data_IF_629580558171
#
_entry.id   IF_629580558171
#
_cell.length_a   1.000
_cell.length_b   1.000
_cell.length_c   1.000
_cell.angle_alpha   90.00
_cell.angle_beta   90.00
_cell.angle_gamma   90.00
#
_symmetry.space_group_name_H-M   'P 1'
#
loop_
_entity.id
_entity.type
_entity.pdbx_description
1 polymer ?
#
# COMPACT_ATOMS: atom_id res chain seq x y z
N UNK A 1 -4.02 11.78 0.20
CA UNK A 1 -3.84 12.00 1.19
C UNK A 1 -4.73 13.10 1.69
N UNK A 2 -4.99 14.13 1.12
CA UNK A 2 -5.65 15.39 1.49
C UNK A 2 -7.09 15.33 1.22
N UNK A 3 -7.60 14.30 0.28
CA UNK A 3 -8.77 13.51 0.44
C UNK A 3 -9.26 12.82 2.06
N UNK A 4 -8.27 12.38 2.62
CA UNK A 4 -8.70 11.35 3.29
C UNK A 4 -8.44 12.28 4.91
N UNK A 5 -7.48 13.33 4.85
CA UNK A 5 -7.16 14.14 5.57
C UNK A 5 -8.60 15.15 6.02
N UNK A 6 -9.60 15.19 4.64
CA UNK A 6 -10.41 16.57 4.50
C UNK A 6 -11.51 15.56 5.29
N UNK A 7 -11.52 13.92 4.57
CA UNK A 7 -12.86 13.14 5.28
C UNK A 7 -12.31 13.05 6.83
N UNK A 8 -11.52 12.76 7.58
CA UNK A 8 -10.84 12.38 8.66
C UNK A 8 -11.59 14.50 9.38
N UNK A 9 -11.39 15.23 8.68
CA UNK A 9 -11.54 16.83 9.49
C UNK A 9 -13.40 16.85 8.95
N UNK A 10 -14.18 16.29 8.33
CA UNK A 10 -15.57 16.40 8.20
C UNK A 10 -16.34 15.29 8.59
N UNK A 11 -15.44 14.64 8.44
CA UNK A 11 -16.37 13.37 8.88
C UNK A 11 -17.60 12.90 7.39
N UNK A 12 -17.30 12.80 6.79
CA UNK A 12 -18.82 13.31 5.53
C UNK A 12 -18.87 11.38 4.99
N UNK A 13 -19.73 11.35 5.01
CA UNK A 13 -20.44 9.74 5.06
C UNK A 13 -20.62 10.02 2.94
N UNK A 14 -19.69 9.01 2.22
CA UNK A 14 -20.27 9.68 0.95
C UNK A 14 -21.13 8.14 0.84
N UNK A 15 -21.91 9.21 0.05
CA UNK A 15 -23.05 8.08 -0.31
C UNK A 15 -22.63 7.19 -1.52
N UNK A 16 -23.31 5.98 -0.73
CA UNK A 16 -23.02 4.00 -1.16
C UNK A 16 -23.28 4.01 -2.35
N UNK A 17 -24.27 5.00 -3.55
CA UNK A 17 -24.57 4.58 -4.75
C UNK A 17 -22.83 4.66 -5.18
N UNK A 18 -22.08 6.43 -4.74
CA UNK A 18 -20.95 6.71 -5.33
C UNK A 18 -19.83 6.09 -5.26
N UNK A 19 -20.08 5.30 -4.41
CA UNK A 19 -19.08 4.00 -3.55
C UNK A 19 -18.56 3.24 -4.99
N UNK A 20 -20.38 1.94 -5.22
CA UNK A 20 -20.50 1.11 -5.84
C UNK A 20 -19.90 1.41 -7.18
N UNK A 21 -20.69 2.89 -7.79
CA UNK A 21 -20.37 2.95 -9.18
C UNK A 21 -18.27 3.14 -9.72
N UNK A 22 -18.45 4.09 -8.07
CA UNK A 22 -16.64 4.04 -8.48
C UNK A 22 -15.71 2.83 -8.07
N UNK A 23 -16.46 1.49 -7.81
CA UNK A 23 -15.79 0.51 -7.32
C UNK A 23 -15.87 0.08 -8.97
N UNK A 24 -16.84 0.15 -9.48
CA UNK A 24 -17.56 -0.85 -10.69
C UNK A 24 -16.54 -0.30 -12.01
N UNK A 25 -16.36 0.89 -12.20
CA UNK A 25 -16.05 2.24 -13.12
C UNK A 25 -14.45 1.46 -12.99
N UNK A 26 -14.25 1.88 -11.63
CA UNK A 26 -12.33 1.26 -11.16
C UNK A 26 -11.85 -0.12 -11.79
N UNK A 27 -13.05 -1.04 -11.33
CA UNK A 27 -12.59 -2.79 -11.98
C UNK A 27 -12.44 -2.39 -13.06
N UNK A 28 -13.60 -1.98 -14.04
CA UNK A 28 -13.68 -1.56 -15.85
C UNK A 28 -12.44 -1.22 -15.91
N UNK A 29 -12.26 0.08 -15.63
CA UNK A 29 -11.11 1.16 -16.69
C UNK A 29 -9.37 -0.08 -16.30
N UNK A 30 -9.20 -0.67 -14.80
CA UNK A 30 -8.12 -1.43 -14.65
C UNK A 30 -7.91 -3.00 -15.93
N UNK A 31 -8.99 -3.44 -15.97
CA UNK A 31 -8.84 -4.62 -17.09
C UNK A 31 -7.89 -3.95 -18.16
N UNK A 32 -7.86 -2.72 -18.73
CA UNK A 32 -7.34 -2.29 -19.28
C UNK A 32 -5.75 -1.43 -19.19
N UNK A 33 -5.01 -1.65 -17.95
CA UNK A 33 -4.03 -0.89 -17.38
C UNK A 33 -3.38 -1.46 -18.18
N UNK A 34 -2.70 -3.06 -18.68
CA UNK A 34 -2.06 -3.40 -19.50
C UNK A 34 -1.49 -2.35 -20.81
N UNK A 35 -2.40 -2.19 -21.52
CA UNK A 35 -2.94 -1.33 -22.72
C UNK A 35 -2.18 -0.23 -23.03
N UNK A 36 -2.67 0.98 -21.04
CA UNK A 36 -2.51 2.08 -21.42
C UNK A 36 -0.90 2.09 -20.88
N UNK A 37 0.09 1.32 -20.25
CA UNK A 37 1.24 1.25 -19.98
C UNK A 37 2.76 0.69 -21.22
N UNK A 38 1.20 -0.13 -22.00
CA UNK A 38 2.59 -0.62 -23.55
C UNK A 38 2.31 0.87 -24.56
N UNK A 39 1.30 1.74 -24.78
CA UNK A 39 1.41 2.83 -25.25
C UNK A 39 1.95 4.11 -24.47
N UNK A 40 2.17 4.05 -23.13
CA UNK A 40 2.86 5.40 -22.79
C UNK A 40 3.95 4.88 -22.65
N UNK A 41 4.69 3.30 -22.88
CA UNK A 41 6.05 3.15 -22.51
C UNK A 41 6.65 3.18 -23.96
N UNK A 42 5.97 2.60 -25.06
CA UNK A 42 6.21 2.69 -26.68
C UNK A 42 6.31 4.14 -26.64
N UNK A 43 5.58 5.18 -26.78
CA UNK A 43 5.38 6.65 -27.16
C UNK A 43 6.54 7.58 -26.06
N UNK A 44 7.05 6.74 -25.43
CA UNK A 44 7.73 8.05 -24.26
C UNK A 44 7.17 9.11 -23.69
N UNK A 45 5.69 9.26 -23.91
CA UNK A 45 5.00 9.92 -23.31
C UNK A 45 3.50 9.40 -23.14
N UNK A 46 2.64 11.13 -22.83
CA UNK A 46 1.14 10.64 -22.96
C UNK A 46 0.44 11.18 -24.41
N UNK A 47 0.16 10.10 -24.69
CA UNK A 47 -0.85 10.12 -26.19
C UNK A 47 -2.31 9.77 -25.88
N UNK A 48 -3.48 10.67 -25.78
CA UNK A 48 -4.40 10.93 -25.65
C UNK A 48 -5.35 9.97 -26.56
N UNK A 49 -4.40 10.30 -27.92
CA UNK A 49 -5.58 9.48 -28.92
C UNK A 49 -5.20 8.25 -29.07
N UNK A 50 -4.32 7.62 -28.81
CA UNK A 50 -4.21 5.94 -28.78
C UNK A 50 -4.73 5.94 -27.46
N UNK A 51 -4.54 6.46 -26.48
CA UNK A 51 -5.81 5.72 -25.26
C UNK A 51 -6.93 5.87 -25.32
N UNK A 52 -7.63 7.03 -26.11
CA UNK A 52 -8.47 6.77 -26.66
C UNK A 52 -9.20 5.52 -27.30
N UNK A 53 -8.42 4.91 -27.74
CA UNK A 53 -8.34 3.60 -29.24
C UNK A 53 -8.62 2.39 -28.51
N UNK A 54 -8.13 2.48 -26.98
CA UNK A 54 -8.50 1.24 -26.29
C UNK A 54 -9.66 0.73 -26.15
N UNK A 55 -9.63 -0.82 -26.45
CA UNK A 55 -10.96 -1.38 -26.16
C UNK A 55 -11.26 -1.87 -24.89
N UNK A 56 -11.60 -0.81 -23.66
CA UNK A 56 -11.93 -1.50 -22.39
C UNK A 56 -13.10 -2.27 -22.23
N UNK A 57 -14.09 -2.39 -23.65
CA UNK A 57 -15.34 -4.09 -23.45
C UNK A 57 -14.66 -5.03 -23.67
N UNK A 58 -13.83 -4.82 -24.72
CA UNK A 58 -13.35 -6.39 -24.97
C UNK A 58 -12.86 -7.00 -24.03
N UNK A 59 -11.31 -5.98 -23.66
CA UNK A 59 -10.65 -6.36 -22.32
C UNK A 59 -11.36 -6.77 -21.26
N UNK A 60 -12.49 -6.22 -20.99
CA UNK A 60 -12.79 -6.65 -19.83
C UNK A 60 -13.87 -7.63 -19.58
N UNK A 61 -14.08 -8.21 -21.57
CA UNK A 61 -14.99 -9.13 -21.12
C UNK A 61 -13.97 -10.37 -21.30
N UNK A 62 -12.56 -10.44 -22.02
CA UNK A 62 -11.64 -11.39 -21.78
C UNK A 62 -11.06 -11.66 -20.38
N UNK A 63 -11.30 -10.69 -19.73
CA UNK A 63 -11.07 -10.49 -18.36
C UNK A 63 -12.18 -11.66 -17.79
N UNK A 64 -13.16 -11.55 -18.05
CA UNK A 64 -14.35 -12.44 -17.04
C UNK A 64 -14.32 -14.00 -17.79
N UNK A 65 -14.68 -13.51 -19.37
CA UNK A 65 -14.16 -15.10 -19.60
C UNK A 65 -12.82 -16.10 -19.36
N UNK A 66 -11.93 -15.31 -19.30
CA UNK A 66 -10.26 -16.12 -18.89
C UNK A 66 -9.53 -15.84 -17.69
N UNK A 67 -9.94 -14.73 -16.97
CA UNK A 67 -9.94 -14.36 -15.64
C UNK A 67 -8.32 -13.74 -15.50
N UNK A 68 -8.70 -12.67 -15.14
CA UNK A 68 -7.22 -11.45 -15.06
C UNK A 68 -5.28 -12.06 -14.97
N UNK A 69 -4.85 -11.59 -15.91
CA UNK A 69 -3.48 -11.91 -16.11
C UNK A 69 -2.71 -11.71 -14.60
N UNK A 70 -3.46 -11.23 -13.40
CA UNK A 70 -2.73 -11.38 -12.50
C UNK A 70 -2.52 -12.58 -11.47
N UNK A 71 -3.85 -12.98 -11.73
CA UNK A 71 -4.41 -14.31 -10.77
C UNK A 71 -3.87 -15.29 -11.65
N UNK A 72 -3.93 -15.27 -13.04
CA UNK A 72 -3.39 -16.07 -13.79
C UNK A 72 -1.70 -16.40 -13.74
N UNK A 73 -0.74 -15.36 -13.10
CA UNK A 73 0.24 -15.21 -13.13
C UNK A 73 0.60 -15.95 -11.81
N UNK A 74 -0.11 -15.74 -11.10
CA UNK A 74 -0.15 -16.21 -9.54
C UNK A 74 -0.51 -17.56 -9.27
N UNK A 75 -1.22 -18.01 -9.95
CA UNK A 75 -1.43 -19.57 -10.31
C UNK A 75 -0.55 -20.57 -10.73
N UNK A 76 -0.14 -19.85 -11.72
CA UNK A 76 1.64 -20.33 -12.27
C UNK A 76 2.90 -20.62 -10.98
N UNK A 77 2.64 -19.62 -10.66
CA UNK A 77 3.70 -19.12 -9.52
C UNK A 77 3.86 -19.96 -8.26
N UNK A 78 2.74 -20.00 -7.70
CA UNK A 78 1.70 -21.16 -6.77
C UNK A 78 2.58 -22.00 -7.52
N UNK A 79 1.81 -22.50 -8.13
CA UNK A 79 2.24 -24.27 -8.74
C UNK A 79 3.79 -24.37 -9.08
N UNK A 80 4.57 -23.54 -9.56
CA UNK A 80 6.27 -23.86 -9.43
C UNK A 80 6.47 -24.30 -8.25
N UNK A 81 6.22 -22.92 -7.59
CA UNK A 81 6.56 -22.70 -5.67
C UNK A 81 6.55 -24.16 -5.35
N UNK A 82 4.94 -24.85 -4.92
CA UNK A 82 4.47 -26.28 -5.11
C UNK A 82 5.24 -27.25 -4.95
N UNK A 83 5.62 -26.88 -6.35
CA UNK A 83 6.45 -28.68 -6.74
C UNK A 83 8.05 -28.57 -6.44
N UNK A 84 8.62 -27.44 -5.97
CA UNK A 84 9.61 -26.74 -5.71
C UNK A 84 10.25 -26.76 -4.31
N UNK A 85 9.10 -26.92 -3.21
CA UNK A 85 8.92 -26.64 -1.44
C UNK A 85 10.30 -25.86 -1.53
N UNK A 86 10.67 -24.75 -2.09
CA UNK A 86 11.97 -24.03 -1.66
C UNK A 86 11.05 -22.45 -1.01
N UNK A 87 10.89 -22.44 -0.12
CA UNK A 87 10.26 -21.14 0.36
C UNK A 87 11.25 -20.14 1.36
N UNK A 88 11.09 -18.56 1.21
CA UNK A 88 11.82 -17.90 1.01
C UNK A 88 11.64 -17.67 2.63
N UNK A 89 10.72 -18.25 3.57
CA UNK A 89 10.42 -17.35 4.88
C UNK A 89 10.73 -15.68 5.56
N UNK A 90 10.50 -14.99 4.59
CA UNK A 90 10.41 -13.39 4.59
C UNK A 90 11.90 -13.24 4.43
N UNK A 91 13.24 -14.49 3.71
CA UNK A 91 14.33 -13.26 3.42
C UNK A 91 14.45 -12.17 1.93
N UNK A 92 13.05 -12.50 1.50
CA UNK A 92 12.94 -11.64 0.40
C UNK A 92 12.73 -10.48 1.07
N UNK A 93 11.92 -10.38 2.01
CA UNK A 93 11.68 -9.14 2.58
C UNK A 93 12.16 -8.20 3.38
N UNK A 94 13.37 -9.19 4.50
CA UNK A 94 14.72 -8.81 4.72
C UNK A 94 15.68 -8.02 4.19
N UNK A 95 16.16 -8.81 2.43
CA UNK A 95 16.86 -8.14 1.55
C UNK A 95 16.34 -6.83 0.99
N UNK A 96 15.17 -6.73 1.13
CA UNK A 96 14.05 -5.47 0.89
C UNK A 96 14.40 -4.48 1.59
N UNK A 97 14.38 -4.42 2.37
CA UNK A 97 14.47 -4.10 4.05
C UNK A 97 16.27 -3.46 3.88
N UNK A 98 17.26 -4.25 3.66
CA UNK A 98 18.89 -3.95 3.51
C UNK A 98 18.95 -3.07 1.97
N UNK A 99 18.01 -3.23 0.84
CA UNK A 99 18.38 -2.45 -0.21
C UNK A 99 17.67 -0.93 -0.17
N UNK A 100 16.73 -1.04 0.89
CA UNK A 100 16.21 0.15 0.84
C UNK A 100 16.66 1.19 2.03
N UNK A 101 17.31 1.01 2.88
CA UNK A 101 17.69 1.38 4.16
C UNK A 101 19.73 1.51 4.51
N UNK A 102 19.77 0.06 3.66
CA UNK A 102 21.81 0.44 3.67
C UNK A 102 22.38 0.84 2.39
N UNK A 103 22.46 2.31 2.85
CA UNK A 103 23.02 2.70 1.51
C UNK A 103 24.15 2.23 1.09
N UNK A 104 24.59 1.59 0.16
CA UNK A 104 25.86 1.08 -0.76
C UNK A 104 27.20 2.12 -0.20
N UNK A 105 26.66 3.47 -0.75
CA UNK A 105 27.27 4.84 -0.63
C UNK A 105 28.26 5.07 0.54
N UNK A 106 27.64 4.61 1.29
CA UNK A 106 28.21 4.94 2.65
C UNK A 106 29.03 3.82 3.35
N UNK A 107 28.46 2.76 3.38
CA UNK A 107 28.80 1.20 4.33
C UNK A 107 29.84 0.32 3.20
N UNK A 108 29.85 0.91 2.11
CA UNK A 108 30.45 0.06 0.40
C UNK A 108 29.32 -1.16 0.81
N UNK A 109 29.24 -1.27 -0.88
CA UNK A 109 29.19 -2.51 -1.19
C UNK A 109 29.53 -3.72 -0.48
N UNK A 110 29.92 -4.50 -0.35
CA UNK A 110 30.71 -6.01 0.69
C UNK A 110 29.67 -5.92 1.79
N UNK A 111 29.55 -4.69 2.43
CA UNK A 111 28.85 -4.72 3.55
C UNK A 111 27.55 -4.77 3.43
N UNK A 112 26.82 -3.80 2.84
CA UNK A 112 25.25 -4.60 2.14
C UNK A 112 25.11 -5.36 1.47
N UNK A 113 26.27 -6.27 0.92
CA UNK A 113 25.96 -7.75 -0.16
C UNK A 113 26.13 -8.73 1.11
N UNK A 114 27.53 -8.10 2.08
CA UNK A 114 26.95 -9.78 3.53
C UNK A 114 25.56 -9.29 4.33
N UNK A 115 24.54 -8.62 4.43
CA UNK A 115 23.63 -8.38 4.78
C UNK A 115 22.67 -9.15 4.25
N UNK A 116 22.68 -9.63 2.81
CA UNK A 116 21.73 -10.09 2.09
C UNK A 116 21.79 -11.74 2.57
N UNK A 117 20.55 -12.31 2.22
CA UNK A 117 20.48 -13.85 2.75
C UNK A 117 19.99 -14.53 1.03
N UNK A 118 20.36 -15.25 0.64
CA UNK A 118 19.93 -15.93 -0.26
C UNK A 118 19.03 -16.42 -0.29
N UNK A 119 18.16 -16.03 -1.71
CA UNK A 119 16.83 -16.40 -2.02
C UNK A 119 16.32 -17.06 -2.96
N UNK A 120 15.12 -17.84 -2.62
CA UNK A 120 15.04 -19.03 -3.93
C UNK A 120 14.89 -17.97 -5.38
N UNK A 121 15.42 -18.50 -6.23
CA UNK A 121 14.94 -17.60 -7.96
C UNK A 121 14.12 -18.33 -8.88
N UNK A 122 12.91 -17.77 -9.77
CA UNK A 122 11.70 -17.95 -10.26
C UNK A 122 12.78 -19.09 -11.72
N UNK A 123 12.05 -20.07 -11.70
CA UNK A 123 12.16 -21.00 -12.98
C UNK A 123 12.24 -20.10 -14.06
N UNK A 124 13.41 -20.58 -14.95
CA UNK A 124 13.65 -19.87 -16.32
C UNK A 124 12.99 -20.35 -16.93
N UNK A 125 12.00 -20.80 -16.96
CA UNK A 125 10.71 -21.18 -17.64
C UNK A 125 9.48 -19.93 -17.56
N UNK A 126 9.81 -19.41 -16.23
CA UNK A 126 8.76 -18.25 -15.96
C UNK A 126 8.95 -17.17 -16.68
N UNK A 127 7.73 -16.75 -17.21
CA UNK A 127 7.70 -15.41 -17.99
C UNK A 127 6.82 -14.85 -18.41
N UNK A 128 6.38 -14.24 -17.40
CA UNK A 128 5.37 -12.99 -16.87
C UNK A 128 5.21 -12.01 -17.99
N UNK A 129 3.77 -12.06 -18.59
CA UNK A 129 3.04 -11.33 -18.95
C UNK A 129 3.55 -9.96 -19.11
N UNK A 130 4.14 -9.04 -20.03
CA UNK A 130 4.21 -7.61 -19.19
C UNK A 130 3.64 -6.65 -19.16
N UNK A 131 3.68 -6.08 -18.31
CA UNK A 131 2.72 -5.21 -17.19
C UNK A 131 2.06 -5.88 -16.27
N UNK A 132 2.26 -7.40 -16.09
CA UNK A 132 1.54 -7.57 -14.63
C UNK A 132 2.63 -8.06 -13.46
N UNK A 133 1.73 -7.61 -12.19
CA UNK A 133 2.98 -7.94 -11.18
C UNK A 133 2.92 -8.80 -10.21
N UNK A 134 3.68 -9.46 -9.85
CA UNK A 134 3.82 -10.46 -8.53
C UNK A 134 2.95 -9.69 -7.36
N UNK A 135 1.81 -10.81 -7.10
CA UNK A 135 0.28 -10.53 -6.32
C UNK A 135 0.95 -10.74 -4.68
N UNK A 136 0.59 -10.13 -3.99
CA UNK A 136 0.83 -10.80 -2.37
C UNK A 136 0.87 -11.79 -2.07
N UNK A 137 -0.42 -12.76 -3.15
CA UNK A 137 -0.69 -14.00 -2.44
C UNK A 137 0.55 -15.12 -3.29
N UNK A 138 1.57 -14.72 -4.05
CA UNK A 138 2.63 -15.33 -4.47
C UNK A 138 3.52 -15.05 -3.20
N UNK A 139 3.70 -13.96 -3.03
CA UNK A 139 4.76 -13.27 -1.80
C UNK A 139 4.39 -14.03 -0.58
N UNK A 140 3.26 -14.44 -0.21
CA UNK A 140 2.40 -14.94 1.28
C UNK A 140 2.67 -16.57 0.92
N UNK A 141 2.58 -17.05 -0.25
CA UNK A 141 2.68 -18.29 -0.52
C UNK A 141 4.42 -18.95 -0.67
N UNK A 142 4.91 -17.53 -1.16
CA UNK A 142 6.39 -18.22 -0.88
C UNK A 142 7.35 -18.17 0.04
N UNK A 143 6.84 -17.29 0.90
CA UNK A 143 7.60 -17.44 2.10
C UNK A 143 7.04 -18.72 3.62
N UNK A 144 5.84 -18.72 3.13
CA UNK A 144 5.38 -19.56 4.41
C UNK A 144 4.06 -21.14 3.60
N UNK A 145 4.37 -21.02 2.73
CA UNK A 145 2.84 -21.90 2.19
C UNK A 145 2.00 -21.73 2.41
N UNK A 146 0.56 -22.22 2.79
CA UNK A 146 -0.96 -22.10 3.00
C UNK A 146 -0.75 -21.04 3.94
N UNK A 147 0.39 -20.91 5.15
CA UNK A 147 0.31 -20.43 6.35
C UNK A 147 0.68 -19.16 5.94
N UNK A 148 1.69 -18.87 4.79
CA UNK A 148 0.95 -17.35 4.38
C UNK A 148 0.09 -16.21 4.32
N UNK A 149 -1.34 -17.10 4.19
CA UNK A 149 -2.52 -16.03 4.46
C UNK A 149 -2.12 -15.57 5.61
N UNK A 150 -1.60 -15.82 7.23
CA UNK A 150 -1.39 -15.54 8.10
C UNK A 150 -1.09 -14.15 7.96
N UNK A 151 0.16 -13.18 6.72
CA UNK A 151 0.60 -12.20 6.72
C UNK A 151 -0.57 -11.34 6.57
N UNK A 152 -1.32 -11.69 5.83
CA UNK A 152 -2.98 -10.72 5.50
C UNK A 152 -3.53 -10.71 6.45
N UNK A 153 -3.59 -11.81 7.67
CA UNK A 153 -4.40 -11.62 8.98
C UNK A 153 -3.80 -10.29 9.94
N UNK A 154 -2.35 -10.71 10.03
CA UNK A 154 -1.77 -9.56 10.99
C UNK A 154 -1.72 -8.48 10.35
N UNK A 155 -1.48 -8.27 9.06
CA UNK A 155 -1.85 -6.80 8.41
C UNK A 155 -3.33 -6.07 8.93
N UNK A 156 -4.02 -6.92 8.20
CA UNK A 156 -5.67 -7.11 8.40
C UNK A 156 -5.89 -6.59 9.94
N UNK A 157 -5.90 -6.97 10.66
CA UNK A 157 -5.45 -6.93 12.54
C UNK A 157 -5.05 -5.53 12.92
N UNK A 158 -3.56 -5.38 12.33
CA UNK A 158 -2.47 -4.03 12.67
C UNK A 158 -3.65 -2.56 12.23
N UNK A 159 -3.82 -2.83 11.15
CA UNK A 159 -4.54 -1.74 10.46
C UNK A 159 -5.84 -1.67 10.81
N UNK A 160 -6.68 -2.21 11.82
CA UNK A 160 -7.91 -1.93 12.39
C UNK A 160 -7.90 -1.52 13.37
N UNK A 161 -6.26 -2.00 14.14
CA UNK A 161 -6.12 -0.94 14.98
C UNK A 161 -5.94 0.29 14.91
N UNK A 162 -4.82 0.36 14.15
CA UNK A 162 -4.81 1.68 13.21
C UNK A 162 -6.02 2.48 13.17
N UNK A 163 -6.96 2.02 12.38
CA UNK A 163 -8.16 2.56 12.01
C UNK A 163 -8.86 2.61 13.54
N UNK A 164 -9.07 2.12 14.35
CA UNK A 164 -9.90 2.16 15.42
C UNK A 164 -9.19 3.59 16.19
N UNK A 165 -7.99 3.57 16.47
CA UNK A 165 -7.39 4.96 17.26
C UNK A 165 -7.51 6.29 16.11
N UNK A 166 -7.47 6.57 14.86
CA UNK A 166 -7.85 7.23 14.10
C UNK A 166 -9.31 7.85 14.31
N UNK A 167 -10.20 6.46 14.34
CA UNK A 167 -11.45 6.91 14.39
C UNK A 167 -11.45 8.02 15.67
N UNK A 168 -10.82 7.54 17.23
CA UNK A 168 -10.84 7.97 18.31
C UNK A 168 -10.10 9.65 18.31
N UNK A 169 -10.26 10.22 17.08
CA UNK A 169 -9.90 11.60 16.93
C UNK A 169 -8.28 11.17 17.73
N UNK A 170 -7.38 10.28 17.69
CA UNK A 170 -5.81 10.80 17.84
C UNK A 170 -5.20 11.00 16.50
N UNK A 171 -4.70 12.27 16.81
CA UNK A 171 -4.13 12.88 15.96
C UNK A 171 -2.65 12.19 15.20
N UNK A 172 -2.11 10.86 16.01
CA UNK A 172 -1.12 10.52 15.57
C UNK A 172 -1.85 9.07 15.07
N UNK A 173 -2.32 8.68 15.44
CA UNK A 173 -3.49 7.40 14.31
C UNK A 173 -4.12 7.51 13.48
N UNK A 174 -4.43 9.06 13.26
CA UNK A 174 -5.17 9.83 11.76
C UNK A 174 -3.80 9.65 10.73
N UNK A 175 -3.01 10.27 11.37
CA UNK A 175 -1.60 10.13 10.64
C UNK A 175 -1.05 8.87 10.29
N UNK A 176 -0.92 8.18 11.07
CA UNK A 176 -0.47 6.74 10.94
C UNK A 176 -1.12 5.67 9.59
N UNK A 177 -2.45 5.75 10.16
CA UNK A 177 -3.40 5.57 9.70
C UNK A 177 -3.67 6.02 7.73
N UNK A 178 -3.45 7.53 7.57
CA UNK A 178 -3.26 7.89 6.13
C UNK A 178 -2.67 7.40 5.76
N UNK A 179 -1.19 7.37 5.98
CA UNK A 179 -0.03 7.21 5.36
C UNK A 179 0.95 5.30 5.25
N UNK A 180 -0.22 4.86 6.15
CA UNK A 180 -0.42 3.45 5.88
C UNK A 180 -1.31 2.70 5.26
N UNK A 181 -2.96 3.47 4.66
CA UNK A 181 -3.67 3.02 3.95
C UNK A 181 -3.42 2.49 2.72
N UNK A 182 -2.54 3.03 1.71
CA UNK A 182 -2.13 2.66 0.78
C UNK A 182 -1.24 1.97 0.25
N UNK A 183 0.21 1.50 1.22
CA UNK A 183 0.80 0.54 1.28
C UNK A 183 0.26 -0.99 1.82
N UNK A 184 -1.02 -0.49 2.35
CA UNK A 184 -1.74 -1.47 2.62
C UNK A 184 -2.60 -2.30 2.26
N UNK A 185 -3.20 -1.32 1.20
CA UNK A 185 -3.84 -2.09 -0.08
C UNK A 185 -3.41 -2.65 -1.08
N UNK A 186 -2.07 -2.19 -1.17
CA UNK A 186 -0.94 -2.73 -2.47
C UNK A 186 -0.72 -3.97 -1.68
N UNK A 187 -0.38 -4.26 -0.57
CA UNK A 187 -0.01 -5.87 0.07
C UNK A 187 -0.61 -6.61 -0.87
N UNK A 188 -2.01 -6.95 -0.90
CA UNK A 188 -2.64 -7.80 -1.65
C UNK A 188 -2.21 -7.63 -3.17
N UNK A 189 -2.05 -6.65 -4.11
CA UNK A 189 -1.60 -6.69 -5.77
C UNK A 189 -0.46 -6.72 -6.45
N UNK A 190 0.75 -6.30 -4.84
CA UNK A 190 2.45 -6.32 -5.12
C UNK A 190 2.51 -7.24 -4.18
N UNK A 191 3.38 -6.82 -3.22
CA UNK A 191 3.96 -7.37 -2.35
C UNK A 191 3.56 -7.05 -0.49
N UNK A 192 3.77 -8.03 0.31
CA UNK A 192 3.63 -7.74 1.58
C UNK A 192 4.56 -6.68 2.57
N UNK A 193 5.68 -6.79 1.92
CA UNK A 193 7.01 -5.88 2.27
C UNK A 193 6.60 -4.39 2.66
N UNK A 194 5.69 -4.12 1.78
CA UNK A 194 5.49 -2.59 1.65
C UNK A 194 5.35 -1.30 1.99
N UNK A 195 4.52 -2.12 3.19
CA UNK A 195 3.96 -1.46 3.97
C UNK A 195 4.58 -1.50 5.11
N UNK A 196 5.22 -2.52 6.03
CA UNK A 196 6.54 -2.28 6.70
C UNK A 196 7.90 -1.42 6.41
N UNK A 197 8.15 -1.34 5.04
CA UNK A 197 9.32 -0.59 4.25
C UNK A 197 8.48 0.83 4.69
N UNK A 198 7.65 1.37 4.60
CA UNK A 198 6.94 2.37 4.91
C UNK A 198 6.67 2.64 6.18
N UNK A 199 6.24 2.15 7.60
CA UNK A 199 6.50 2.00 8.92
C UNK A 199 7.90 2.27 9.18
N UNK A 200 8.91 1.52 8.59
CA UNK A 200 9.81 1.82 9.35
C UNK A 200 10.67 3.22 8.55
N UNK A 201 10.05 3.54 7.63
CA UNK A 201 10.76 5.12 7.48
C UNK A 201 10.26 6.38 8.03
N UNK A 202 8.54 5.36 8.76
CA UNK A 202 7.75 6.63 9.43
C UNK A 202 8.43 6.80 10.65
N UNK A 203 8.65 5.58 11.27
CA UNK A 203 9.56 5.44 12.64
C UNK A 203 10.75 6.11 12.52
N UNK A 204 11.62 5.97 11.45
CA UNK A 204 12.65 6.90 11.40
C UNK A 204 12.50 8.48 10.92
N UNK A 205 11.64 8.54 10.57
CA UNK A 205 11.72 10.31 10.28
C UNK A 205 10.59 11.08 11.17
N UNK A 206 9.59 10.41 11.30
CA UNK A 206 8.27 10.86 12.30
C UNK A 206 8.57 10.49 14.28
N UNK A 207 9.34 9.27 14.60
CA UNK A 207 9.58 9.48 15.78
C UNK A 207 10.11 10.44 16.22
N UNK A 208 11.95 10.76 15.41
CA UNK A 208 12.75 11.54 16.30
C UNK A 208 12.03 13.24 16.06
N UNK A 209 11.21 13.76 15.19
CA UNK A 209 10.39 14.67 15.15
C UNK A 209 9.33 14.72 16.33
N UNK A 210 8.61 13.72 16.34
CA UNK A 210 7.25 14.02 17.45
C UNK A 210 8.30 13.74 19.03
N UNK A 211 9.31 13.51 18.59
CA UNK A 211 9.94 13.37 20.21
C UNK A 211 10.78 14.89 20.86
N UNK A 212 10.84 15.57 19.57
CA UNK A 212 11.36 16.70 19.86
C UNK A 212 9.99 17.77 19.69
N UNK A 213 8.91 17.69 19.40
CA UNK A 213 7.59 18.40 19.52
C UNK A 213 7.31 17.79 21.02
N UNK A 214 7.33 16.89 21.40
CA UNK A 214 7.33 16.82 22.79
C UNK A 214 8.02 17.51 23.96
N UNK A 215 9.33 17.73 23.57
CA UNK A 215 10.30 18.73 24.68
C UNK A 215 9.97 19.91 25.00
N UNK A 216 8.48 20.84 24.34
CA UNK A 216 8.37 22.45 24.33
C UNK A 216 7.33 22.15 25.30
N UNK A 217 6.42 22.31 26.31
CA UNK A 217 5.12 22.95 27.04
C UNK A 217 5.91 23.49 28.34
N UNK A 218 6.96 23.97 28.62
CA UNK A 218 6.90 25.02 29.68
C UNK A 218 6.57 26.49 29.49
N UNK A 219 6.78 26.88 28.00
CA UNK A 219 6.59 28.51 27.85
C UNK A 219 5.76 28.51 26.83
N UNK A 220 4.78 27.65 26.33
CA UNK A 220 3.32 28.20 25.41
C UNK A 220 2.05 28.76 26.99
N UNK A 221 2.32 30.25 26.98
CA UNK A 221 0.76 30.64 27.40
C UNK A 221 -0.09 30.38 26.38
N UNK A 222 -0.96 29.28 26.23
CA UNK A 222 -2.15 29.90 25.20
C UNK A 222 -2.78 30.56 25.76
N UNK A 223 -3.33 31.87 25.18
CA UNK A 223 -4.39 32.76 25.83
C UNK A 223 -6.02 31.48 25.38
N UNK A 224 -5.87 31.65 26.48
CA UNK A 224 -7.77 30.89 27.20
C UNK A 224 -8.59 31.81 26.30
N UNK A 225 -9.30 30.76 25.45
CA UNK A 225 -10.27 31.54 24.89
C UNK A 225 -11.20 32.66 25.86
N UNK A 226 -11.59 33.28 25.59
CA UNK A 226 -12.41 34.63 25.89
C UNK A 226 -14.14 33.90 25.86
N UNK A 227 -13.54 34.21 28.15
CA UNK A 227 -15.13 33.51 28.90
C UNK A 227 -16.39 33.92 27.62
N UNK A 228 -16.99 33.16 27.40
CA UNK A 228 -18.51 33.93 26.85
C UNK A 228 -19.12 34.61 28.19
N UNK A 229 -19.28 35.36 28.33
CA UNK A 229 -20.20 35.99 29.38
C UNK A 229 -21.43 35.58 29.33
N UNK A 230 -22.19 34.42 29.83
CA UNK A 230 -23.35 34.36 30.01
C UNK A 230 -23.97 35.64 30.61
N UNK A 231 -24.19 36.16 29.23
CA UNK A 231 -25.89 37.40 29.53
C UNK A 231 -26.52 36.38 29.61
N UNK A 232 -27.15 36.64 31.39
CA UNK A 232 -28.41 36.10 31.41
C UNK A 232 -29.80 37.26 30.76
N UNK A 233 -30.93 36.84 30.17
CA UNK A 233 -31.63 37.97 29.75
C UNK A 233 -32.41 37.82 30.84
N UNK A 234 -32.24 39.09 31.18
CA UNK A 234 -33.84 39.40 32.47
C UNK A 234 -34.91 39.53 31.28
N UNK A 235 -35.97 38.89 31.18
CA UNK A 235 -37.25 39.00 31.10
C UNK A 235 -37.70 39.96 32.01
N UNK A 236 -38.19 41.30 31.46
CA UNK A 236 -39.10 41.69 32.59
C UNK A 236 -40.98 41.61 32.26
#
# INVERSE_FOLDING_TARGET
>A
MILLAFWFYRRMIVPRVIMFVGIFAGTFLMTSMGDYRQITRAASGFVLDDIMQIDYTANFNETLERGGLEMRNAVQRIDEIDRRLEFDYGKFHWNRIVFTFVPAQLVGAGIKDSLRLDTPQPSRDYNPVTGTTETGLVDAFSSFWYFGALKFFVLAWAMRRLWETAMADEMLGQLVYMMSIVPAMHAISHQTDWVITVWLHMALFLIPVLSFCRIRNSSVNLPMPPQRSAAMPQFL
#
